data_IF_575003438143
#
_entry.id   IF_575003438143
#
_cell.length_a   1.000
_cell.length_b   1.000
_cell.length_c   1.000
_cell.angle_alpha   90.00
_cell.angle_beta   90.00
_cell.angle_gamma   90.00
#
_symmetry.space_group_name_H-M   'P 1'
#
loop_
_entity.id
_entity.type
_entity.pdbx_description
1 polymer ?
#
# COMPACT_ATOMS: atom_id res chain seq x y z
N UNK A 1 5.99 -13.32 4.36
CA UNK A 1 5.29 -13.89 3.19
C UNK A 1 5.03 -12.70 1.96
N UNK A 2 5.26 -13.73 0.75
CA UNK A 2 5.00 -12.85 -0.74
C UNK A 2 3.68 -13.01 -0.78
N UNK A 3 2.86 -11.52 -0.77
CA UNK A 3 1.22 -11.30 -1.56
C UNK A 3 1.01 -12.24 -2.57
N UNK A 4 0.16 -12.87 -2.31
CA UNK A 4 -0.53 -13.44 -3.38
C UNK A 4 -1.27 -12.52 -4.20
N UNK A 5 -1.56 -12.95 -5.49
CA UNK A 5 -2.23 -11.94 -6.33
C UNK A 5 -3.39 -11.08 -5.90
N UNK A 6 -4.33 -12.37 -5.10
CA UNK A 6 -5.59 -12.10 -4.41
C UNK A 6 -5.17 -10.90 -3.44
N UNK A 7 -5.19 -10.99 -2.63
CA UNK A 7 -4.80 -10.09 -1.39
C UNK A 7 -4.03 -9.00 -1.96
N UNK A 8 -3.10 -8.78 -2.87
CA UNK A 8 -2.87 -7.60 -3.81
C UNK A 8 -3.70 -6.85 -3.70
N UNK A 9 -4.53 -7.48 -4.74
CA UNK A 9 -5.55 -6.79 -5.27
C UNK A 9 -6.96 -6.55 -3.94
N UNK A 10 -7.17 -7.28 -3.46
CA UNK A 10 -7.65 -6.88 -2.22
C UNK A 10 -7.24 -5.58 -1.41
N UNK A 11 -6.26 -5.53 -1.07
CA UNK A 11 -5.82 -4.49 -0.06
C UNK A 11 -5.77 -3.20 -1.15
N UNK A 12 -5.55 -3.75 -2.44
CA UNK A 12 -5.75 -2.25 -3.44
C UNK A 12 -7.15 -1.85 -3.08
N UNK A 13 -8.14 -2.48 -3.60
CA UNK A 13 -9.62 -2.04 -4.10
C UNK A 13 -9.61 -1.70 -2.87
N UNK A 14 -9.69 -2.13 -1.29
CA UNK A 14 -10.25 -1.53 -0.10
C UNK A 14 -9.43 -0.30 0.31
N UNK A 15 -8.45 -0.26 -0.39
CA UNK A 15 -7.74 1.45 0.31
C UNK A 15 -8.59 2.55 -1.12
N UNK A 16 -8.96 2.10 -2.05
CA UNK A 16 -9.66 3.08 -2.71
C UNK A 16 -10.80 3.17 -2.20
N UNK A 17 -11.36 2.03 -1.85
CA UNK A 17 -12.84 2.81 -1.15
C UNK A 17 -12.70 3.25 -0.52
N UNK A 18 -11.91 3.28 1.04
CA UNK A 18 -11.58 4.36 2.00
C UNK A 18 -11.83 5.87 1.32
N UNK A 19 -10.57 5.55 0.15
CA UNK A 19 -10.27 7.11 -0.76
C UNK A 19 -12.02 7.31 -1.08
N UNK A 20 -12.28 6.78 -1.89
CA UNK A 20 -13.66 7.14 -2.84
C UNK A 20 -14.06 8.09 -1.43
N UNK A 21 -14.69 7.15 -0.31
CA UNK A 21 -15.67 7.53 0.85
C UNK A 21 -15.06 8.80 1.91
N UNK A 22 -14.15 9.06 1.10
CA UNK A 22 -13.21 10.24 2.34
C UNK A 22 -12.64 9.79 3.64
N UNK A 23 -12.68 8.72 3.87
CA UNK A 23 -12.12 7.87 5.08
C UNK A 23 -10.88 7.39 4.81
N UNK A 24 -10.00 8.35 4.44
CA UNK A 24 -8.04 7.85 4.12
C UNK A 24 -7.72 7.10 5.34
N UNK A 25 -6.69 6.56 5.55
CA UNK A 25 -6.11 5.63 7.17
C UNK A 25 -4.66 6.31 6.97
N UNK A 26 -4.19 6.68 5.68
CA UNK A 26 -2.91 6.92 5.55
C UNK A 26 -1.72 5.83 6.80
N UNK A 27 -1.92 4.91 5.68
CA UNK A 27 -1.35 3.73 6.76
C UNK A 27 0.02 3.47 5.88
N UNK A 28 1.06 3.13 6.67
CA UNK A 28 2.43 3.18 6.45
C UNK A 28 3.65 4.44 6.09
N UNK A 29 2.99 5.19 7.34
CA UNK A 29 3.52 6.34 7.25
C UNK A 29 3.93 7.20 7.88
N UNK A 30 4.27 6.23 9.05
CA UNK A 30 4.36 6.51 10.37
C UNK A 30 6.00 6.18 10.51
N UNK A 31 6.69 7.43 11.53
CA UNK A 31 8.11 7.71 11.88
C UNK A 31 9.04 5.82 11.84
N UNK A 32 8.87 5.48 12.60
CA UNK A 32 9.32 3.98 13.33
C UNK A 32 9.39 3.30 11.23
N UNK A 33 8.16 3.11 10.56
CA UNK A 33 7.97 2.99 9.52
C UNK A 33 8.89 3.37 8.79
N UNK A 34 9.01 4.67 8.70
CA UNK A 34 10.05 5.27 7.69
C UNK A 34 11.27 4.81 7.78
N UNK A 35 11.99 5.12 9.13
CA UNK A 35 13.14 4.30 9.81
C UNK A 35 13.45 2.68 9.00
N UNK A 36 12.36 1.39 8.99
CA UNK A 36 12.67 0.69 8.30
C UNK A 36 13.12 0.38 6.57
N UNK A 37 12.14 1.33 5.84
CA UNK A 37 12.62 1.57 4.75
C UNK A 37 14.38 1.81 3.95
N UNK A 38 14.91 2.54 4.73
CA UNK A 38 15.82 2.69 4.46
C UNK A 38 16.73 1.47 4.14
N UNK A 39 16.38 0.53 5.14
CA UNK A 39 17.48 -0.74 4.92
C UNK A 39 17.14 -1.70 3.23
N UNK A 40 15.41 -1.05 3.06
CA UNK A 40 15.18 -1.92 1.61
C UNK A 40 13.45 -1.76 1.51
N UNK A 41 13.53 -2.50 0.65
CA UNK A 41 11.54 -2.48 -0.21
C UNK A 41 11.36 -4.03 -0.20
N UNK A 42 9.88 -4.22 0.09
CA UNK A 42 9.06 -6.01 -0.57
C UNK A 42 7.73 -4.71 -0.63
N UNK A 43 7.32 -4.32 -1.92
CA UNK A 43 6.39 -3.72 -2.03
C UNK A 43 5.22 -5.11 -2.18
N UNK A 44 4.41 -5.24 -2.41
CA UNK A 44 3.11 -5.69 -2.66
C UNK A 44 2.87 -5.74 -4.71
N UNK A 45 3.06 -4.57 -5.05
CA UNK A 45 2.49 -4.26 -6.12
C UNK A 45 3.67 -3.37 -6.92
N UNK A 46 3.47 -3.24 -8.04
CA UNK A 46 3.97 -2.32 -9.18
C UNK A 46 2.94 -1.60 -10.08
N UNK A 47 2.48 -0.50 -9.57
CA UNK A 47 1.50 0.43 -10.51
C UNK A 47 2.40 1.04 -12.03
N UNK A 48 1.58 0.49 -12.75
CA UNK A 48 2.12 1.78 -14.45
C UNK A 48 0.31 2.32 -14.38
N UNK A 49 0.74 4.02 -14.56
CA UNK A 49 0.11 4.54 -14.41
C UNK A 49 0.22 5.96 -15.41
N UNK A 50 -0.36 6.97 -15.86
CA UNK A 50 -0.26 7.99 -16.87
C UNK A 50 1.08 8.53 -16.03
N UNK A 51 1.33 9.81 -16.40
CA UNK A 51 2.66 10.60 -16.42
C UNK A 51 1.51 12.01 -15.58
#
# INVERSE_FOLDING_TARGET
MTADPRSAWKALKEGNQRFVGGFPQHPSQGVARRAELASGQNPNVLLFGCS
#
